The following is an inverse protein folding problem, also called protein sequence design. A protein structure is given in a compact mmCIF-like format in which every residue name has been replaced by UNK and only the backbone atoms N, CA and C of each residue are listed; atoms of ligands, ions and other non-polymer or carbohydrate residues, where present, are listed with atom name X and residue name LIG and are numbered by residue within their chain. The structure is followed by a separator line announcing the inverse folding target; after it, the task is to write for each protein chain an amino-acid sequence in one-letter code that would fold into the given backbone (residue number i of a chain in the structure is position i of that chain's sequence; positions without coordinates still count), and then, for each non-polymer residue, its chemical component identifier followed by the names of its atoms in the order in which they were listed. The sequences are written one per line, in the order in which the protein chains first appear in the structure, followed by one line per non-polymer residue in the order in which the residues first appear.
data_IF_422487404821
#
_entry.id   IF_422487404821
#
_cell.length_a   1.000
_cell.length_b   1.000
_cell.length_c   1.000
_cell.angle_alpha   90.00
_cell.angle_beta   90.00
_cell.angle_gamma   90.00
#
_symmetry.space_group_name_H-M   'P 1'
#
loop_
_entity.id
_entity.type
_entity.pdbx_description
1 polymer ?
#
# COMPACT_ATOMS: atom_id res chain seq x y z
N UNK A 1 0.95 -10.21 45.42
CA UNK A 1 -0.50 -10.18 44.52
C UNK A 1 -0.48 -10.68 43.27
N UNK A 2 -0.47 -12.10 42.91
CA UNK A 2 -0.39 -12.40 41.72
C UNK A 2 -1.64 -12.33 40.86
N UNK A 3 -2.37 -11.05 40.21
CA UNK A 3 -3.61 -11.01 39.21
C UNK A 3 -3.80 -12.71 38.94
N UNK A 4 -3.69 -12.91 38.64
CA UNK A 4 -4.86 -14.58 37.96
C UNK A 4 -5.79 -13.81 36.84
N UNK A 5 -5.34 -13.20 35.69
CA UNK A 5 -6.85 -12.77 34.76
C UNK A 5 -6.99 -14.33 33.97
N UNK A 6 -8.22 -15.16 33.93
CA UNK A 6 -8.76 -15.98 33.62
C UNK A 6 -8.91 -16.39 32.24
N UNK A 7 -8.29 -17.22 31.08
CA UNK A 7 -8.23 -17.50 29.98
C UNK A 7 -9.81 -18.13 29.75
N UNK A 8 -10.95 -16.93 29.92
CA UNK A 8 -12.03 -17.01 28.78
C UNK A 8 -12.61 -16.37 27.65
N UNK A 9 -12.27 -16.90 26.49
CA UNK A 9 -12.98 -16.38 25.05
C UNK A 9 -11.96 -15.42 24.79
N UNK A 10 -10.70 -15.24 24.59
CA UNK A 10 -10.24 -14.22 23.80
C UNK A 10 -10.78 -15.06 22.19
N UNK A 11 -11.42 -14.45 21.39
CA UNK A 11 -11.68 -14.58 20.41
C UNK A 11 -10.10 -14.35 19.27
N UNK A 12 -9.54 -15.11 18.78
CA UNK A 12 -8.66 -15.19 18.41
C UNK A 12 -7.77 -14.38 17.42
N UNK A 13 -7.58 -13.19 17.43
CA UNK A 13 -7.12 -12.01 16.24
C UNK A 13 -7.04 -12.58 15.47
N UNK A 14 -7.04 -12.51 14.22
CA UNK A 14 -6.69 -12.59 12.83
C UNK A 14 -5.73 -12.68 12.43
N UNK A 15 -4.87 -13.53 11.97
CA UNK A 15 -3.40 -13.21 11.46
C UNK A 15 -2.94 -12.03 11.30
N UNK A 16 -3.38 -11.54 10.68
CA UNK A 16 -3.54 -9.85 9.61
C UNK A 16 -3.09 -9.39 10.83
N UNK A 17 -3.90 -8.91 11.90
CA UNK A 17 -4.41 -7.93 12.89
C UNK A 17 -2.62 -8.08 13.59
N UNK A 18 -2.66 -9.28 13.95
CA UNK A 18 -1.15 -9.50 14.66
C UNK A 18 0.38 -9.16 13.70
N UNK A 19 0.31 -9.58 12.56
CA UNK A 19 0.86 -9.23 11.81
C UNK A 19 1.10 -7.66 11.52
N UNK A 20 0.54 -7.01 11.13
CA UNK A 20 0.00 -5.26 11.07
C UNK A 20 0.73 -4.72 12.54
N UNK A 21 0.38 -5.22 13.75
CA UNK A 21 1.15 -4.94 15.08
C UNK A 21 2.79 -5.00 14.63
N UNK A 22 2.98 -6.32 14.51
CA UNK A 22 4.51 -6.59 14.23
C UNK A 22 4.66 -5.45 13.37
N UNK A 23 4.29 -5.21 12.48
CA UNK A 23 4.70 -4.11 11.31
C UNK A 23 4.89 -2.35 11.54
N UNK A 24 3.91 -2.31 12.26
CA UNK A 24 3.99 -0.85 13.01
C UNK A 24 4.74 -0.98 14.02
N UNK A 25 5.08 -2.19 14.89
CA UNK A 25 5.72 -2.23 16.06
C UNK A 25 7.61 -2.39 16.21
N UNK A 26 7.97 -2.73 14.58
CA UNK A 26 8.87 -3.07 13.95
C UNK A 26 9.51 -1.35 13.00
N UNK A 27 8.27 -0.99 13.19
CA UNK A 27 9.15 0.58 13.02
C UNK A 27 9.34 1.74 13.78
N UNK A 28 8.83 1.12 15.23
CA UNK A 28 9.15 2.14 16.48
C UNK A 28 10.68 2.29 16.90
N UNK A 29 11.74 2.05 15.33
CA UNK A 29 13.02 2.00 15.89
C UNK A 29 13.75 3.70 15.14
N UNK A 30 12.57 4.33 14.12
CA UNK A 30 12.69 5.26 13.23
C UNK A 30 12.15 6.56 13.33
N UNK A 31 13.02 7.61 13.38
CA UNK A 31 12.60 9.15 13.25
C UNK A 31 11.62 9.54 12.54
N UNK A 32 11.50 9.14 11.35
CA UNK A 32 10.36 9.18 9.90
C UNK A 32 9.02 8.43 9.62
N UNK A 33 7.99 8.59 10.05
CA UNK A 33 6.87 8.28 9.64
C UNK A 33 6.68 9.03 7.68
N UNK A 34 6.26 7.62 6.65
CA UNK A 34 6.32 8.05 5.42
C UNK A 34 5.00 8.62 5.88
N UNK A 35 4.94 9.96 4.64
CA UNK A 35 3.53 10.90 4.58
C UNK A 35 2.17 9.71 4.42
N UNK A 36 2.75 8.70 3.14
CA UNK A 36 1.34 8.07 3.23
C UNK A 36 1.23 6.51 4.28
N UNK A 37 1.97 6.70 5.36
CA UNK A 37 1.44 5.83 6.44
C UNK A 37 0.91 6.90 7.39
N UNK A 38 0.54 7.70 6.96
CA UNK A 38 -0.22 9.06 8.49
C UNK A 38 -1.51 8.84 8.08
N UNK A 39 -2.09 8.19 6.97
CA UNK A 39 -3.43 7.89 7.66
C UNK A 39 -3.95 6.65 7.76
N UNK A 40 -3.34 5.80 7.87
CA UNK A 40 -3.16 4.91 8.57
C UNK A 40 -2.96 4.74 10.20
N UNK A 41 -2.09 5.66 10.28
CA UNK A 41 -2.16 6.42 11.54
C UNK A 41 -2.79 7.23 12.22
N UNK A 42 -3.57 7.84 11.45
CA UNK A 42 -4.83 8.49 11.86
C UNK A 42 -6.10 7.82 12.00
N UNK A 43 -6.09 6.72 11.36
CA UNK A 43 -7.56 5.97 11.62
C UNK A 43 -6.67 4.78 12.59
N UNK A 44 -5.41 4.41 13.03
CA UNK A 44 -5.11 4.07 14.25
C UNK A 44 -5.18 4.71 15.80
N UNK A 45 -4.69 6.01 15.42
CA UNK A 45 -4.57 6.93 16.95
C UNK A 45 -5.48 7.27 17.95
N UNK A 46 -6.31 6.23 18.55
CA UNK A 46 -6.67 6.66 19.77
C UNK A 46 -5.63 7.67 20.36
N UNK A 47 -6.25 8.75 20.73
CA UNK A 47 -5.66 9.73 21.69
C UNK A 47 -4.71 9.27 22.43
N UNK A 48 -3.66 9.34 22.76
CA UNK A 48 -2.89 9.63 23.80
C UNK A 48 -1.31 8.20 24.03
N UNK A 49 -0.51 8.68 23.35
CA UNK A 49 0.65 7.58 23.39
C UNK A 49 1.15 7.01 25.43
N UNK A 50 0.36 6.42 25.95
CA UNK A 50 0.32 5.78 26.79
C UNK A 50 -0.04 4.29 27.19
N UNK A 51 -1.20 3.72 25.89
CA UNK A 51 -1.07 2.37 26.38
C UNK A 51 -1.42 1.95 24.66
N UNK A 52 -0.33 0.93 24.43
CA UNK A 52 -0.36 0.10 23.61
C UNK A 52 -1.88 -0.58 23.14
N UNK A 53 -2.75 0.29 22.30
CA UNK A 53 -4.56 0.65 22.60
C UNK A 53 -4.54 0.18 21.01
N UNK A 54 -3.38 -1.13 20.30
CA UNK A 54 -4.33 -1.90 19.18
C UNK A 54 -5.48 -2.55 19.55
N UNK A 55 -6.04 -2.28 20.90
CA UNK A 55 -7.24 -3.06 21.03
C UNK A 55 -8.60 -2.42 21.99
N UNK A 56 -8.34 -0.78 21.67
CA UNK A 56 -9.29 0.36 21.94
C UNK A 56 -10.32 0.14 20.98
N UNK A 57 -9.86 0.80 19.90
CA UNK A 57 -10.84 0.73 18.87
C UNK A 57 -11.39 -0.25 18.27
N UNK A 58 -10.76 -2.00 18.53
CA UNK A 58 -11.58 -3.06 18.15
C UNK A 58 -12.95 -3.21 19.27
N UNK A 59 -12.97 -2.90 19.94
CA UNK A 59 -14.22 -3.82 20.90
C UNK A 59 -15.25 -2.51 21.04
N UNK A 60 -15.22 -1.29 21.00
CA UNK A 60 -16.04 0.25 21.12
C UNK A 60 -16.61 0.63 19.66
N UNK A 61 -16.22 0.26 18.51
CA UNK A 61 -16.67 0.96 17.21
C UNK A 61 -16.35 0.32 15.84
N UNK A 62 -17.42 -1.02 16.06
CA UNK A 62 -17.46 -1.99 14.66
C UNK A 62 -17.36 -0.67 13.48
N UNK A 63 -17.59 0.07 13.18
CA UNK A 63 -17.78 0.43 12.24
C UNK A 63 -15.98 1.07 11.74
N UNK A 64 -15.44 1.85 13.06
CA UNK A 64 -14.30 2.09 12.22
C UNK A 64 -13.09 0.76 12.28
N UNK A 65 -13.97 -0.09 13.09
CA UNK A 65 -12.89 -1.32 12.42
C UNK A 65 -12.98 -1.87 11.12
N UNK A 66 -13.56 -1.90 11.16
CA UNK A 66 -14.07 -1.93 9.57
C UNK A 66 -13.78 -1.07 8.44
N UNK A 67 -13.82 -0.14 8.83
CA UNK A 67 -13.36 1.24 7.79
C UNK A 67 -11.43 0.32 7.75
N UNK A 68 -11.14 0.61 8.68
CA UNK A 68 -9.48 0.57 8.95
C UNK A 68 -9.57 -1.06 7.86
N UNK A 69 -9.91 -2.39 8.30
CA UNK A 69 -9.97 -2.92 7.46
C UNK A 69 -9.79 -3.04 5.79
N UNK A 70 -10.86 -2.20 5.57
CA UNK A 70 -11.41 -1.85 4.26
C UNK A 70 -10.17 -1.58 3.43
N UNK A 71 -9.38 -0.51 4.09
CA UNK A 71 -8.22 0.32 4.24
C UNK A 71 -6.81 -0.16 3.64
N UNK A 72 -6.88 -1.60 4.50
CA UNK A 72 -5.60 -1.82 4.48
C UNK A 72 -5.87 -3.31 3.37
N UNK A 73 -6.80 -3.72 3.11
CA UNK A 73 -7.18 -4.89 2.65
C UNK A 73 -7.20 -3.92 0.94
N UNK A 74 -7.58 -2.21 0.55
CA UNK A 74 -7.51 -2.27 -0.29
C UNK A 74 -6.11 -1.42 -0.56
N UNK A 75 -5.65 -1.39 0.27
CA UNK A 75 -3.98 -1.11 0.24
C UNK A 75 -3.04 -2.30 -0.61
N UNK A 76 -3.33 -3.45 -0.32
CA UNK A 76 -2.74 -4.62 -0.10
C UNK A 76 -3.35 -5.63 -1.56
N UNK A 77 -4.57 -4.93 -2.03
CA UNK A 77 -4.84 -4.96 -3.79
C UNK A 77 -3.90 -4.24 -4.58
N UNK A 78 -3.67 -2.98 -3.96
CA UNK A 78 -3.16 -2.14 -4.90
C UNK A 78 -1.49 -2.49 -5.13
N UNK A 79 -0.98 -2.94 -4.21
CA UNK A 79 0.50 -3.50 -3.54
C UNK A 79 0.86 -5.04 -4.87
N UNK A 80 -0.02 -5.16 -4.77
CA UNK A 80 -0.30 -6.76 -5.66
C UNK A 80 -0.91 -6.24 -6.92
N UNK A 81 -1.18 -5.34 -7.39
CA UNK A 81 -1.43 -5.43 -8.65
C UNK A 81 -0.81 -4.43 -9.62
N UNK A 82 -0.24 -3.79 -8.87
CA UNK A 82 1.20 -2.74 -9.54
C UNK A 82 2.52 -4.01 -9.61
N UNK A 83 2.50 -4.79 -9.60
CA UNK A 83 3.40 -5.58 -9.26
C UNK A 83 2.84 -6.50 -10.72
N UNK A 84 1.77 -6.94 -10.64
CA UNK A 84 0.97 -7.65 -11.73
C UNK A 84 1.15 -6.67 -13.19
N UNK A 85 1.27 -5.54 -13.09
CA UNK A 85 0.70 -4.29 -14.06
C UNK A 85 2.20 -4.30 -14.41
N UNK A 86 3.34 -4.14 -14.17
CA UNK A 86 4.86 -4.46 -14.22
C UNK A 86 5.06 -5.62 -15.07
N UNK A 87 4.44 -7.37 -14.27
CA UNK A 87 4.67 -8.13 -14.79
C UNK A 87 3.76 -8.27 -16.61
N UNK A 88 3.36 -7.60 -16.64
CA UNK A 88 2.22 -7.67 -17.65
C UNK A 88 2.86 -6.56 -19.04
N UNK A 89 2.77 -5.60 -18.06
CA UNK A 89 3.61 -4.55 -19.09
C UNK A 89 4.95 -4.51 -19.53
N UNK A 90 6.02 -5.25 -19.23
CA UNK A 90 7.16 -5.83 -19.27
C UNK A 90 7.65 -7.14 -19.80
N UNK A 91 6.66 -8.35 -19.47
CA UNK A 91 6.21 -9.33 -20.13
C UNK A 91 7.73 -10.14 -19.27
N UNK A 92 7.93 -9.92 -17.93
CA UNK A 92 8.91 -10.26 -17.17
C UNK A 92 8.26 -10.84 -15.81
N UNK A 93 9.18 -11.84 -14.92
CA UNK A 93 8.36 -12.05 -13.90
C UNK A 93 9.49 -11.42 -12.81
N UNK A 94 10.58 -11.72 -12.39
CA UNK A 94 11.63 -10.34 -12.35
C UNK A 94 11.46 -8.72 -12.62
N UNK A 95 10.71 -7.54 -11.63
CA UNK A 95 10.22 -6.89 -11.56
C UNK A 95 10.33 -6.00 -10.45
N UNK A 96 10.46 -6.87 -8.92
CA UNK A 96 10.78 -6.21 -8.10
C UNK A 96 11.71 -4.47 -7.45
N UNK A 97 12.48 -4.75 -8.47
CA UNK A 97 13.73 -3.68 -8.56
C UNK A 97 13.18 -2.52 -9.39
N UNK A 98 12.29 -2.55 -10.05
CA UNK A 98 11.47 -1.73 -11.06
C UNK A 98 10.35 -0.57 -9.73
N UNK A 99 10.40 -1.29 -8.65
CA UNK A 99 9.17 -0.47 -7.50
C UNK A 99 10.55 0.60 -7.15
N UNK A 100 11.59 0.67 -6.97
CA UNK A 100 12.09 1.22 -5.87
C UNK A 100 13.80 1.88 -7.00
N UNK A 101 13.64 1.48 -8.18
CA UNK A 101 14.91 1.89 -8.75
C UNK A 101 14.25 3.57 -9.46
N UNK A 102 15.53 4.51 -9.50
CA UNK A 102 15.52 5.71 -9.37
C UNK A 102 16.53 5.69 -10.74
N UNK A 103 16.45 6.86 -11.88
CA UNK A 103 17.09 7.33 -12.61
C UNK A 103 18.38 7.60 -11.93
N UNK A 104 19.57 8.07 -12.46
CA UNK A 104 20.87 8.91 -12.26
C UNK A 104 20.87 10.06 -12.10
N UNK A 105 20.99 10.57 -10.95
CA UNK A 105 20.99 12.04 -10.31
C UNK A 105 21.39 12.94 -11.79
N UNK A 106 20.39 13.74 -11.89
CA UNK A 106 20.47 14.78 -13.35
C UNK A 106 19.56 14.41 -14.24
N UNK A 107 19.18 12.98 -14.77
CA UNK A 107 17.85 13.07 -15.39
C UNK A 107 16.97 13.07 -14.82
N UNK A 108 15.97 13.09 -16.06
CA UNK A 108 14.41 13.17 -15.88
C UNK A 108 13.73 12.31 -15.38
N UNK A 109 12.95 12.25 -14.23
CA UNK A 109 11.59 10.93 -14.10
C UNK A 109 11.43 10.23 -15.06
N UNK A 110 10.83 11.14 -16.14
CA UNK A 110 10.75 10.15 -17.42
C UNK A 110 11.05 10.74 -18.48
N UNK A 111 11.14 9.70 -19.25
CA UNK A 111 11.25 10.96 -20.97
C UNK A 111 10.16 10.78 -21.82
N UNK A 112 9.08 9.90 -21.50
CA UNK A 112 7.87 10.02 -22.24
C UNK A 112 6.78 10.50 -21.00
N UNK A 113 6.76 11.84 -21.15
CA UNK A 113 5.34 12.48 -20.18
C UNK A 113 3.99 11.89 -20.59
N UNK A 114 3.51 11.77 -21.94
CA UNK A 114 2.42 11.12 -22.25
C UNK A 114 2.22 10.07 -21.97
N UNK A 115 3.10 9.23 -22.14
CA UNK A 115 3.22 7.71 -21.63
C UNK A 115 2.53 7.92 -20.08
N UNK A 116 3.76 8.29 -19.24
CA UNK A 116 3.25 8.46 -18.19
C UNK A 116 1.80 9.34 -17.58
N UNK A 117 1.13 10.04 -18.23
CA UNK A 117 0.04 10.86 -17.50
C UNK A 117 -0.88 10.02 -18.40
N UNK A 118 -1.28 8.75 -19.00
CA UNK A 118 -1.83 8.07 -19.49
C UNK A 118 -1.63 7.14 -18.74
N UNK A 119 -0.34 6.28 -18.57
CA UNK A 119 -0.34 4.84 -17.44
C UNK A 119 -0.75 5.39 -15.89
N UNK A 120 -1.03 6.91 -15.32
CA UNK A 120 -0.82 7.38 -14.37
C UNK A 120 -2.72 7.53 -14.43
N UNK A 121 -3.51 8.11 -15.52
CA UNK A 121 -4.60 7.91 -15.25
C UNK A 121 -5.83 6.55 -15.46
N UNK A 122 -4.84 6.20 -16.37
CA UNK A 122 -5.54 4.40 -16.28
C UNK A 122 -5.68 3.46 -15.37
N UNK A 123 -4.11 3.68 -14.70
CA UNK A 123 -4.07 3.26 -13.18
C UNK A 123 -5.29 4.03 -12.02
N UNK A 124 -5.28 4.94 -12.13
CA UNK A 124 -6.13 5.76 -11.11
C UNK A 124 -7.67 5.34 -11.04
N UNK A 125 -8.04 5.09 -12.69
CA UNK A 125 -9.18 4.95 -13.09
C UNK A 125 -9.74 2.96 -12.99
N UNK A 126 -8.79 2.85 -13.17
CA UNK A 126 -8.70 1.01 -12.96
C UNK A 126 -8.77 -0.21 -11.74
N UNK A 127 -8.27 0.59 -11.35
CA UNK A 127 -7.45 0.13 -9.60
C UNK A 127 -7.92 0.60 -8.51
N UNK A 128 -8.91 1.82 -8.59
CA UNK A 128 -9.74 2.66 -7.86
C UNK A 128 -8.50 3.18 -6.54
N UNK A 129 -7.70 3.54 -7.24
CA UNK A 129 -6.57 4.06 -6.28
C UNK A 129 -7.00 5.76 -5.53
N UNK A 130 -6.53 5.82 -4.25
CA UNK A 130 -6.56 6.83 -4.08
C UNK A 130 -5.39 7.80 -3.86
N UNK A 131 -5.33 8.68 -4.44
CA UNK A 131 -4.54 9.60 -4.85
C UNK A 131 -3.05 9.76 -4.14
N UNK A 132 -3.43 9.59 -2.15
CA UNK A 132 -2.59 9.63 -1.46
C UNK A 132 -1.86 8.61 -1.51
N UNK A 133 -2.13 7.47 -1.76
CA UNK A 133 -1.38 6.03 -1.80
C UNK A 133 -0.82 5.65 -3.44
N UNK A 134 -1.55 6.60 -4.21
CA UNK A 134 -1.01 5.82 -5.43
C UNK A 134 0.59 6.28 -5.59
N UNK A 135 0.75 7.61 -5.40
CA UNK A 135 1.89 8.50 -5.39
C UNK A 135 3.40 7.62 -5.16
N UNK A 136 3.05 6.52 -3.95
CA UNK A 136 3.83 5.41 -3.73
C UNK A 136 4.68 5.06 -5.22
N UNK A 137 3.76 4.75 -6.26
CA UNK A 137 3.64 3.86 -7.44
C UNK A 137 4.50 4.76 -8.58
N UNK A 138 4.52 5.59 -8.35
CA UNK A 138 4.34 7.18 -9.33
C UNK A 138 5.84 6.48 -9.79
N UNK A 139 7.39 6.79 -9.49
CA UNK A 139 8.58 5.98 -9.71
C UNK A 139 8.31 4.60 -10.71
N UNK A 140 7.43 3.43 -10.14
CA UNK A 140 7.29 2.30 -10.85
C UNK A 140 6.34 2.45 -11.92
N UNK A 141 5.45 3.37 -12.80
CA UNK A 141 5.08 3.65 -13.86
C UNK A 141 6.04 4.57 -14.46
N UNK A 142 6.69 5.21 -14.25
CA UNK A 142 8.20 6.41 -14.95
C UNK A 142 8.54 4.91 -15.46
N UNK A 143 9.00 3.93 -14.75
CA UNK A 143 9.88 3.31 -15.39
C UNK A 143 9.42 2.28 -16.35
N UNK A 144 8.23 1.94 -16.03
CA UNK A 144 7.33 1.08 -17.75
C UNK A 144 7.29 2.17 -19.06
N UNK A 145 7.18 3.22 -18.58
CA UNK A 145 7.42 4.29 -19.88
C UNK A 145 9.15 4.35 -20.36
N UNK A 146 9.92 4.52 -19.21
CA UNK A 146 11.76 4.49 -20.31
C UNK A 146 12.39 3.12 -20.44
N UNK A 147 11.17 2.32 -19.91
CA UNK A 147 11.55 0.60 -20.43
C UNK A 147 11.49 0.87 -22.12
N UNK A 148 10.30 1.75 -22.62
CA UNK A 148 10.01 1.90 -23.99
C UNK A 148 8.77 1.04 -24.71
N UNK A 149 8.17 0.73 -23.15
CA UNK A 149 7.12 -0.65 -23.41
C UNK A 149 5.79 0.56 -24.24
N UNK A 150 5.32 -0.17 -25.21
CA UNK A 150 3.97 0.53 -25.70
C UNK A 150 2.98 0.71 -24.74
N UNK A 151 2.88 1.85 -24.68
CA UNK A 151 1.20 2.49 -23.74
C UNK A 151 0.48 1.77 -23.72
N UNK A 152 -0.51 1.38 -25.21
CA UNK A 152 -1.88 0.54 -25.30
C UNK A 152 -1.65 -1.40 -24.58
N UNK A 153 -0.13 -1.32 -24.54
CA UNK A 153 0.15 -2.69 -23.97
C UNK A 153 -0.04 -2.68 -22.50
N UNK A 154 0.66 -1.54 -21.48
CA UNK A 154 0.53 -1.10 -20.13
C UNK A 154 -0.77 -0.94 -19.91
N UNK A 155 -1.77 -0.08 -20.84
CA UNK A 155 -2.96 0.25 -20.56
C UNK A 155 -3.69 -1.29 -20.15
N UNK A 156 -3.19 -2.32 -21.35
CA UNK A 156 -4.14 -3.64 -21.12
C UNK A 156 -3.98 -3.93 -20.04
N UNK A 157 -2.66 -4.00 -19.79
CA UNK A 157 -2.17 -5.15 -18.24
C UNK A 157 -2.77 -4.53 -17.69
N UNK A 158 -2.67 -3.30 -16.93
CA UNK A 158 -3.68 -2.56 -15.95
C UNK A 158 -4.94 -2.71 -16.06
N UNK A 159 -5.87 -2.54 -17.22
CA UNK A 159 -7.33 -3.19 -16.94
C UNK A 159 -6.98 -4.69 -16.66
N UNK A 160 -6.74 -5.79 -17.12
CA UNK A 160 -5.76 -7.05 -16.68
C UNK A 160 -5.61 -7.16 -15.38
N UNK A 161 -4.56 -6.63 -14.70
CA UNK A 161 -4.37 -6.67 -13.46
C UNK A 161 -5.38 -5.96 -12.28
N UNK A 162 -6.71 -5.03 -12.57
CA UNK A 162 -7.14 -4.42 -11.56
C UNK A 162 -8.62 -4.80 -12.43
N UNK A 163 -8.81 -5.88 -12.75
CA UNK A 163 -10.15 -6.31 -13.25
C UNK A 163 -10.55 -7.72 -11.55
N UNK A 164 -9.83 -7.59 -10.38
CA UNK A 164 -10.10 -8.43 -9.62
C UNK A 164 -10.25 -7.45 -7.85
#
# INVERSE_FOLDING_TARGET
MLCFFSQQNLAKPNYLIQNLALMMVQNTKTTWIRLYELKLLFLCFCRSMREISLCYISRRRPEAQKNLLEEINHRKQIDQNIIEILRLSLKQTDVLDLLTSTRTTGQPVVDDWDCYKTLVKSFKNQCGAKMEYDMKYAGALANICNMGVDVKQSVAAIEEACAH
#
